data_IF_596853183835
#
_entry.id   IF_596853183835
#
_cell.length_a   1.000
_cell.length_b   1.000
_cell.length_c   1.000
_cell.angle_alpha   90.00
_cell.angle_beta   90.00
_cell.angle_gamma   90.00
#
_symmetry.space_group_name_H-M   'P 1'
#
loop_
_entity.id
_entity.type
_entity.pdbx_description
1 polymer ?
#
# COMPACT_ATOMS: atom_id res chain seq x y z
N UNK A 1 -7.22 -2.42 29.65
CA UNK A 1 -6.88 -1.30 28.31
C UNK A 1 -5.11 -1.45 28.01
N UNK A 2 -5.39 -2.37 26.97
CA UNK A 2 -4.20 -2.59 26.50
C UNK A 2 -3.82 -1.52 25.62
N UNK A 3 -2.74 -0.56 25.88
CA UNK A 3 -2.34 0.88 25.66
C UNK A 3 -1.12 -0.26 24.47
N UNK A 4 -2.09 -0.21 22.86
CA UNK A 4 -0.96 -0.67 21.72
C UNK A 4 -0.22 0.78 21.53
N UNK A 5 1.06 0.42 21.80
CA UNK A 5 2.37 1.44 21.18
C UNK A 5 2.54 1.39 19.81
N UNK A 6 1.52 2.22 19.30
CA UNK A 6 0.95 2.94 17.82
C UNK A 6 2.57 3.54 17.01
N UNK A 7 3.67 2.71 17.46
CA UNK A 7 4.59 3.32 16.52
C UNK A 7 4.84 2.69 15.02
N UNK A 8 4.19 3.61 13.97
CA UNK A 8 4.59 2.98 13.01
C UNK A 8 5.79 3.67 12.89
N UNK A 9 6.39 2.75 12.51
CA UNK A 9 8.70 3.28 11.78
C UNK A 9 8.25 3.95 10.60
N UNK A 10 7.05 4.03 9.76
CA UNK A 10 6.94 5.40 8.73
C UNK A 10 6.15 6.81 9.55
N UNK A 11 6.49 7.63 9.43
CA UNK A 11 6.04 9.47 9.76
C UNK A 11 6.22 10.39 8.72
N UNK A 12 4.74 10.59 8.55
CA UNK A 12 4.95 11.63 7.52
C UNK A 12 5.70 12.77 7.11
N UNK A 13 6.18 12.71 6.19
CA UNK A 13 8.00 14.09 5.92
C UNK A 13 9.25 13.55 6.08
N UNK A 14 9.00 11.98 6.48
CA UNK A 14 10.16 11.02 6.37
C UNK A 14 10.61 10.81 4.86
N UNK A 15 12.03 10.84 4.95
CA UNK A 15 12.65 10.29 4.02
C UNK A 15 13.01 8.78 4.20
N UNK A 16 12.29 7.93 3.19
CA UNK A 16 12.76 6.82 3.17
C UNK A 16 13.93 6.12 1.95
N UNK A 17 15.08 5.74 2.78
CA UNK A 17 16.02 4.81 1.64
C UNK A 17 16.05 4.06 1.39
N UNK A 18 15.70 3.61 -0.08
CA UNK A 18 15.60 2.20 -1.21
C UNK A 18 17.08 1.98 -1.52
N UNK A 19 16.71 0.73 -1.88
CA UNK A 19 17.97 0.43 -2.49
C UNK A 19 18.40 1.12 -3.48
N UNK A 20 17.48 1.49 -4.68
CA UNK A 20 17.61 2.72 -6.04
C UNK A 20 17.49 4.31 -6.11
N UNK A 21 16.00 4.13 -4.51
CA UNK A 21 15.50 5.41 -4.57
C UNK A 21 15.38 5.57 -3.54
N UNK A 22 14.90 7.33 -3.58
CA UNK A 22 14.45 7.86 -2.38
C UNK A 22 13.04 7.97 -2.51
N UNK A 23 12.62 8.37 -1.52
CA UNK A 23 10.69 8.31 -1.39
C UNK A 23 10.59 9.44 -0.07
N UNK A 24 9.71 10.31 0.08
CA UNK A 24 9.61 11.01 0.85
C UNK A 24 8.24 10.27 1.24
N UNK A 25 8.04 9.76 2.76
CA UNK A 25 6.82 9.68 3.28
C UNK A 25 5.63 10.53 3.30
N UNK A 26 4.61 10.24 2.93
CA UNK A 26 3.51 11.22 3.16
C UNK A 26 1.85 10.68 4.05
N UNK A 27 0.86 11.44 4.17
CA UNK A 27 -0.08 10.86 4.85
C UNK A 27 -0.28 9.28 4.79
N UNK A 28 -0.52 8.61 5.68
CA UNK A 28 -1.52 7.23 5.60
C UNK A 28 -2.68 7.63 4.99
N UNK A 29 -3.12 6.83 4.17
CA UNK A 29 -4.03 6.57 3.31
C UNK A 29 -4.83 5.05 3.46
N UNK A 30 -4.57 4.20 3.81
CA UNK A 30 -5.28 3.05 4.54
C UNK A 30 -4.56 2.18 5.46
N UNK A 31 -5.64 2.05 6.36
CA UNK A 31 -5.75 1.10 7.50
C UNK A 31 -6.10 -0.21 7.41
N UNK A 32 -5.70 -1.34 7.73
CA UNK A 32 -6.39 -2.76 7.51
C UNK A 32 -5.82 -3.29 8.83
N UNK A 33 -6.10 -4.44 9.51
CA UNK A 33 -6.29 -5.09 10.64
C UNK A 33 -4.53 -5.22 10.70
N UNK A 34 -3.78 -5.58 9.67
CA UNK A 34 -2.45 -6.47 9.95
C UNK A 34 -1.71 -5.31 9.14
N UNK A 35 -1.92 -4.45 8.36
CA UNK A 35 -1.37 -3.64 7.79
C UNK A 35 -1.71 -2.27 7.48
N UNK A 36 -0.54 -1.15 7.13
CA UNK A 36 -0.50 0.38 7.09
C UNK A 36 -0.45 0.72 5.38
N UNK A 37 -0.75 1.55 4.97
CA UNK A 37 -0.51 2.13 3.58
C UNK A 37 -0.21 3.35 3.45
N UNK A 38 1.20 4.03 3.78
CA UNK A 38 0.82 5.53 3.67
C UNK A 38 1.37 5.77 1.69
N UNK A 39 1.08 7.24 1.57
CA UNK A 39 1.50 7.76 0.24
C UNK A 39 2.65 8.17 0.50
N UNK A 40 2.91 8.50 -0.94
CA UNK A 40 4.54 8.88 -1.18
C UNK A 40 4.68 9.31 -2.25
N UNK A 41 6.13 10.29 -2.57
CA UNK A 41 6.75 10.27 -4.03
C UNK A 41 8.11 10.02 -3.77
N UNK A 42 8.60 9.38 -4.91
CA UNK A 42 9.79 9.27 -5.13
C UNK A 42 10.14 10.45 -5.91
N UNK A 43 11.48 10.97 -5.08
CA UNK A 43 12.05 11.86 -5.19
C UNK A 43 13.29 12.29 -6.64
N UNK A 44 12.91 11.06 -7.05
CA UNK A 44 13.77 11.36 -7.96
C UNK A 44 13.42 11.69 -9.47
N UNK A 45 12.15 10.85 -9.46
CA UNK A 45 11.08 11.42 -10.43
C UNK A 45 9.70 12.26 -10.72
N UNK A 46 9.44 12.44 -9.16
CA UNK A 46 8.13 13.18 -8.42
C UNK A 46 7.10 12.26 -8.47
N UNK A 47 7.37 10.76 -8.83
CA UNK A 47 6.02 9.55 -9.10
C UNK A 47 5.68 9.84 -7.68
N UNK A 48 4.33 9.80 -8.07
CA UNK A 48 3.67 8.76 -6.82
C UNK A 48 3.39 7.77 -6.18
N UNK A 49 3.52 7.10 -5.46
CA UNK A 49 3.95 5.76 -5.28
C UNK A 49 2.98 5.70 -3.56
N UNK A 50 2.53 4.41 -3.33
CA UNK A 50 1.95 3.70 -2.43
C UNK A 50 3.06 3.11 -1.45
N UNK A 51 3.35 2.94 0.11
CA UNK A 51 3.61 2.63 0.73
C UNK A 51 3.37 1.17 1.69
N UNK A 52 3.16 0.30 1.62
CA UNK A 52 2.36 -0.88 2.37
C UNK A 52 3.40 -1.23 3.44
N UNK A 53 3.10 -1.44 4.78
CA UNK A 53 3.88 -2.09 5.77
C UNK A 53 3.13 -2.25 6.77
N UNK A 54 3.77 -3.74 7.25
CA UNK A 54 2.94 -4.43 8.53
C UNK A 54 3.57 -4.34 9.52
N UNK A 55 2.30 -4.56 10.52
CA UNK A 55 3.09 -4.24 12.23
C UNK A 55 3.00 -5.99 12.59
N UNK A 56 4.43 -6.31 12.58
CA UNK A 56 4.96 -7.63 12.78
C UNK A 56 4.68 -7.35 14.55
N UNK A 57 4.23 -8.23 14.94
CA UNK A 57 4.41 -8.63 16.23
C UNK A 57 4.67 -10.28 16.84
N UNK A 58 4.54 -10.88 15.32
CA UNK A 58 5.16 -12.21 15.25
C UNK A 58 5.92 -11.75 14.32
N UNK A 59 7.20 -12.71 13.86
CA UNK A 59 8.21 -12.48 12.99
C UNK A 59 7.84 -13.59 11.75
N UNK A 60 6.71 -13.04 11.12
CA UNK A 60 6.11 -13.99 9.76
C UNK A 60 6.03 -12.76 8.57
N UNK A 61 6.78 -13.75 7.68
CA UNK A 61 7.25 -13.24 6.20
C UNK A 61 6.23 -12.87 5.23
N UNK A 62 4.69 -12.31 5.53
CA UNK A 62 3.96 -12.19 4.83
C UNK A 62 3.97 -11.17 4.11
N UNK A 63 5.00 -10.33 3.73
CA UNK A 63 5.31 -9.08 2.91
C UNK A 63 5.93 -9.61 2.43
N UNK A 64 7.18 -10.64 2.20
CA UNK A 64 7.68 -11.58 1.68
C UNK A 64 6.86 -12.42 0.25
N UNK A 65 6.33 -13.49 1.40
CA UNK A 65 5.34 -13.85 0.29
C UNK A 65 4.21 -13.12 -0.44
N UNK A 66 3.92 -11.87 -0.44
CA UNK A 66 3.24 -11.00 -1.39
C UNK A 66 4.09 -10.63 -1.96
N UNK A 67 5.41 -9.77 -1.98
CA UNK A 67 6.42 -9.45 -2.63
C UNK A 67 6.32 -10.42 -4.28
N UNK A 68 6.52 -12.05 -3.29
CA UNK A 68 6.48 -13.31 -4.27
C UNK A 68 5.53 -13.15 -5.75
N UNK A 69 4.28 -13.14 -4.56
CA UNK A 69 3.17 -13.23 -5.41
C UNK A 69 3.18 -11.97 -7.24
N UNK A 70 3.46 -10.50 -6.26
CA UNK A 70 3.03 -9.20 -6.88
C UNK A 70 4.17 -9.56 -8.11
N UNK A 71 5.90 -9.93 -8.17
CA UNK A 71 6.62 -10.69 -8.93
C UNK A 71 5.87 -11.41 -9.50
N UNK A 72 5.43 -12.57 -9.38
CA UNK A 72 5.14 -13.89 -10.24
C UNK A 72 3.79 -13.70 -11.09
N UNK A 73 2.98 -12.36 -11.20
CA UNK A 73 1.80 -11.72 -11.62
C UNK A 73 1.92 -10.25 -11.95
N UNK A 74 3.16 -9.55 -12.25
CA UNK A 74 3.55 -8.75 -12.94
C UNK A 74 3.42 -8.44 -14.48
N UNK A 75 2.75 -7.34 -14.92
CA UNK A 75 2.73 -7.14 -16.41
C UNK A 75 1.42 -7.47 -16.17
N UNK A 76 0.24 -8.22 -15.69
CA UNK A 76 -1.39 -8.77 -15.89
C UNK A 76 -2.17 -7.18 -15.68
N UNK A 77 -3.03 -6.88 -16.47
CA UNK A 77 -3.77 -6.21 -16.10
C UNK A 77 -4.46 -6.23 -14.81
N UNK A 78 -4.54 -4.90 -14.18
CA UNK A 78 -5.30 -4.64 -12.77
C UNK A 78 -4.49 -5.04 -12.02
N UNK A 79 -3.55 -5.58 -11.95
CA UNK A 79 -2.12 -5.97 -10.66
C UNK A 79 -0.94 -4.79 -10.67
N UNK A 80 -1.49 -3.88 -9.38
CA UNK A 80 -0.59 -2.74 -9.28
C UNK A 80 1.56 -3.50 -9.57
N UNK A 81 2.01 -2.59 -10.34
CA UNK A 81 3.35 -2.39 -10.03
C UNK A 81 4.33 -2.35 -8.89
N UNK A 82 4.95 -3.30 -8.84
CA UNK A 82 5.81 -3.52 -7.52
C UNK A 82 7.63 -2.48 -7.86
N UNK A 83 7.95 -1.36 -7.55
CA UNK A 83 8.78 -0.51 -7.98
C UNK A 83 10.10 -1.10 -6.89
N UNK A 84 9.91 -1.27 -5.82
CA UNK A 84 10.70 -1.93 -4.60
C UNK A 84 10.48 -2.14 -3.41
N UNK A 85 11.20 -3.30 -2.88
CA UNK A 85 11.08 -3.70 -1.22
C UNK A 85 12.07 -3.18 -0.38
N UNK A 86 12.09 -2.04 -0.11
CA UNK A 86 12.76 -1.39 1.47
C UNK A 86 12.86 -1.93 2.70
N UNK A 87 13.51 -1.87 3.54
CA UNK A 87 14.04 -1.94 4.92
C UNK A 87 14.08 -1.21 5.99
N UNK A 88 13.38 -0.88 6.92
CA UNK A 88 13.53 0.23 7.52
C UNK A 88 13.51 -0.37 8.82
N UNK A 89 14.98 -0.29 9.96
CA UNK A 89 15.25 -0.93 11.27
C UNK A 89 14.55 -3.17 10.77
N UNK A 90 13.71 -3.23 11.21
CA UNK A 90 13.02 -4.88 11.03
C UNK A 90 11.69 -4.67 9.82
N UNK A 91 11.16 -3.72 10.29
CA UNK A 91 9.88 -3.63 9.23
C UNK A 91 10.32 -4.00 7.66
N UNK A 92 9.90 -4.30 6.93
CA UNK A 92 9.55 -4.75 5.40
C UNK A 92 8.71 -3.55 5.14
N UNK A 93 8.93 -3.07 3.97
CA UNK A 93 8.11 -2.13 3.07
C UNK A 93 7.75 -1.99 1.90
N UNK A 94 6.82 -2.43 1.43
CA UNK A 94 7.15 -2.62 -0.15
C UNK A 94 6.42 -0.96 -0.73
N UNK A 95 7.31 -0.53 -1.64
CA UNK A 95 7.14 0.52 -2.54
C UNK A 95 6.14 0.03 -3.75
N UNK A 96 5.12 0.73 -4.04
CA UNK A 96 4.25 -0.01 -5.15
C UNK A 96 3.44 1.21 -5.83
N UNK A 97 2.49 1.15 -6.85
CA UNK A 97 2.23 2.17 -7.43
C UNK A 97 0.87 2.78 -7.08
N UNK A 98 0.47 3.85 -6.85
CA UNK A 98 -0.13 4.42 -5.94
C UNK A 98 -1.60 4.41 -7.02
N UNK A 99 -2.60 4.01 -6.87
CA UNK A 99 -3.84 3.15 -6.83
C UNK A 99 -5.17 4.18 -6.54
N UNK A 100 -5.94 4.27 -7.36
CA UNK A 100 -7.02 5.35 -6.72
C UNK A 100 -8.23 5.34 -5.68
N UNK A 101 -8.95 5.34 -5.52
CA UNK A 101 -9.81 5.08 -3.84
C UNK A 101 -10.34 3.67 -4.59
N UNK A 102 -10.68 2.69 -2.94
CA UNK A 102 -10.60 1.39 -2.95
C UNK A 102 -12.39 1.38 -3.20
N UNK A 103 -12.66 0.62 -3.95
CA UNK A 103 -14.85 0.45 -4.06
C UNK A 103 -14.94 0.41 -2.84
N UNK A 104 -14.39 -0.03 -1.60
CA UNK A 104 -15.47 0.37 -0.40
C UNK A 104 -15.21 1.69 -0.14
N UNK A 105 -14.47 2.64 -0.60
CA UNK A 105 -14.04 3.90 -0.43
C UNK A 105 -15.20 4.51 -1.19
N UNK A 106 -15.22 4.23 -2.63
CA UNK A 106 -16.16 4.62 -3.51
C UNK A 106 -17.59 4.40 -3.21
N UNK A 107 -18.05 2.76 -2.64
CA UNK A 107 -19.18 2.51 -1.96
C UNK A 107 -19.83 3.52 -1.36
N UNK A 108 -19.12 3.88 -0.01
CA UNK A 108 -19.45 4.98 0.72
C UNK A 108 -19.58 6.42 -0.06
N UNK A 109 -18.94 6.70 -0.69
CA UNK A 109 -19.25 7.99 -0.95
C UNK A 109 -20.52 8.09 -2.54
N UNK A 110 -21.06 6.87 -2.62
CA UNK A 110 -22.00 7.27 -3.54
C UNK A 110 -22.85 6.96 -2.30
N UNK A 111 -23.17 6.58 -1.16
CA UNK A 111 -23.78 6.75 -0.02
C UNK A 111 -24.54 4.91 0.14
N UNK A 112 -23.30 4.71 0.23
CA UNK A 112 -23.78 2.79 -0.06
C UNK A 112 -24.36 2.12 -0.95
N UNK A 113 -24.17 2.70 -2.08
CA UNK A 113 -25.36 2.42 -3.25
C UNK A 113 -24.53 2.78 -5.00
N UNK A 114 -24.30 1.59 -5.42
CA UNK A 114 -23.68 1.27 -6.81
C UNK A 114 -24.93 1.52 -7.69
N UNK A 115 -25.19 1.89 -9.04
CA UNK A 115 -26.10 1.66 -10.45
C UNK A 115 -25.50 0.21 -10.32
N UNK A 116 -26.70 -0.53 -10.87
CA UNK A 116 -26.41 -1.80 -11.56
C UNK A 116 -25.80 -1.80 -12.68
N UNK A 117 -25.38 -0.73 -13.43
CA UNK A 117 -24.57 -1.01 -14.11
C UNK A 117 -22.85 -0.91 -14.09
N UNK A 118 -22.93 -0.12 -13.11
CA UNK A 118 -21.45 0.23 -11.95
C UNK A 118 -21.29 -1.37 -11.67
N UNK A 119 -22.34 -1.84 -11.31
CA UNK A 119 -21.85 -3.78 -10.21
C UNK A 119 -21.56 -3.86 -11.37
N UNK A 120 -22.52 -4.10 -12.76
CA UNK A 120 -22.14 -5.25 -13.63
C UNK A 120 -19.95 -4.81 -14.33
N UNK A 121 -20.29 -3.85 -14.43
CA UNK A 121 -19.04 -3.32 -15.15
C UNK A 121 -17.43 -3.11 -13.96
N UNK A 122 -18.16 -3.87 -12.33
CA UNK A 122 -16.98 -3.93 -11.70
C UNK A 122 -16.73 -5.62 -12.05
N UNK A 123 -17.81 -6.09 -12.10
CA UNK A 123 -17.75 -7.66 -11.86
C UNK A 123 -17.13 -8.52 -13.16
N UNK A 124 -16.95 -7.72 -14.38
CA UNK A 124 -16.57 -8.02 -15.24
C UNK A 124 -15.43 -7.75 -15.47
N UNK A 125 -14.95 -6.89 -14.64
CA UNK A 125 -13.53 -6.53 -14.57
C UNK A 125 -12.51 -7.09 -13.31
N UNK A 126 -13.31 -7.82 -12.07
CA UNK A 126 -12.74 -8.66 -11.26
C UNK A 126 -12.82 -9.74 -11.38
#
# INVERSE_FOLDING_TARGET
MVVFNDSTPLTEGQILEGKYHRYRVGKLIGKGSSARIFSGVNLDNGKQVAMKIEYTHSGSNHLHHEYSMYRSLEGIPGIPKIYEICKKNEDVIIVMEYLGPSLEWLFKYCNKRFSIKTVCMIGKRM
#
